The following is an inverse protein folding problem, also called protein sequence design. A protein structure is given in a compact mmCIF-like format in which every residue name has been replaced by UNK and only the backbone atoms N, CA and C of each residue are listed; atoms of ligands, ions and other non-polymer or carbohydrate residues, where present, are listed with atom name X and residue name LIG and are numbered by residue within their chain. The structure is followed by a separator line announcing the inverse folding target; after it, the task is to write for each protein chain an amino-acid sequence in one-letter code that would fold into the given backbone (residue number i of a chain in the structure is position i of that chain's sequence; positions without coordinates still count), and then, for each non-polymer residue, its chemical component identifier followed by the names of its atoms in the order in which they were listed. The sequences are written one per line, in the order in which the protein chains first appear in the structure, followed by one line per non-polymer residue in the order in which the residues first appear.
data_IF_454544759941
#
_entry.id   IF_454544759941
#
_cell.length_a   1.000
_cell.length_b   1.000
_cell.length_c   1.000
_cell.angle_alpha   90.00
_cell.angle_beta   90.00
_cell.angle_gamma   90.00
#
_symmetry.space_group_name_H-M   'P 1'
#
loop_
_entity.id
_entity.type
_entity.pdbx_description
1 polymer ?
#
# COMPACT_ATOMS: atom_id res chain seq x y z
N UNK A 1 8.15 19.76 6.28
CA UNK A 1 7.11 20.22 5.59
C UNK A 1 7.26 20.20 3.44
N UNK A 2 6.24 19.47 3.35
CA UNK A 2 6.57 19.58 1.52
C UNK A 2 5.32 19.96 1.29
N UNK A 3 5.39 21.01 0.63
CA UNK A 3 3.85 21.49 -0.29
C UNK A 3 4.40 21.30 -2.02
N UNK A 4 3.11 20.80 -2.34
CA UNK A 4 3.44 20.70 -3.69
C UNK A 4 2.10 21.21 -4.56
N UNK A 5 2.26 22.43 -5.21
CA UNK A 5 1.52 23.30 -6.12
C UNK A 5 0.66 22.33 -6.96
N UNK A 6 -0.78 22.55 -7.35
CA UNK A 6 -1.07 22.00 -8.64
C UNK A 6 -0.56 21.58 -9.38
N UNK A 7 -0.60 20.12 -9.91
CA UNK A 7 -0.08 19.36 -11.19
C UNK A 7 -1.21 19.16 -12.22
N UNK A 8 -0.95 20.06 -13.59
CA UNK A 8 -2.08 19.76 -14.29
C UNK A 8 -1.88 17.96 -15.09
N UNK A 9 -2.80 17.10 -15.21
CA UNK A 9 -2.40 15.97 -16.22
C UNK A 9 -3.41 16.13 -17.26
N UNK A 10 -3.42 15.74 -18.27
CA UNK A 10 -4.23 15.52 -19.22
C UNK A 10 -4.19 13.70 -19.43
N UNK A 11 -5.10 13.12 -19.66
CA UNK A 11 -5.48 11.97 -20.52
C UNK A 11 -6.25 11.52 -21.19
N UNK A 12 -6.10 11.07 -22.58
CA UNK A 12 -6.70 10.83 -23.59
C UNK A 12 -6.95 9.14 -24.22
N UNK A 13 -8.29 8.92 -24.12
CA UNK A 13 -8.08 6.98 -24.39
C UNK A 13 -9.00 7.19 -25.38
N UNK A 14 -9.01 5.94 -26.43
CA UNK A 14 -9.92 5.95 -27.54
C UNK A 14 -10.10 4.02 -27.42
N UNK A 15 -11.18 3.75 -27.30
CA UNK A 15 -11.20 2.45 -27.57
C UNK A 15 -12.51 1.99 -28.64
N UNK A 16 -11.70 1.26 -29.52
CA UNK A 16 -12.22 0.73 -30.58
C UNK A 16 -13.28 -0.53 -30.35
N UNK A 17 -14.71 -0.15 -31.02
CA UNK A 17 -15.93 -1.42 -30.26
C UNK A 17 -16.01 -1.84 -31.97
N UNK A 18 -15.81 -2.90 -32.34
CA UNK A 18 -16.09 -4.12 -33.37
C UNK A 18 -17.54 -4.51 -33.22
N UNK A 19 -18.15 -4.94 -34.20
CA UNK A 19 -19.07 -5.82 -34.42
C UNK A 19 -18.85 -7.14 -34.34
N UNK A 20 -19.35 -8.04 -33.67
CA UNK A 20 -19.27 -9.40 -32.99
C UNK A 20 -18.98 -10.56 -34.25
N UNK A 21 -20.03 -10.41 -35.41
CA UNK A 21 -20.54 -10.78 -36.27
C UNK A 21 -19.28 -10.47 -37.70
N UNK A 22 -19.30 -9.63 -37.77
CA UNK A 22 -18.70 -8.82 -38.97
C UNK A 22 -17.15 -8.43 -38.91
N UNK A 23 -16.53 -8.34 -37.33
CA UNK A 23 -15.14 -7.92 -37.06
C UNK A 23 -15.30 -6.79 -37.59
N UNK A 24 -16.22 -5.78 -38.32
CA UNK A 24 -16.37 -4.37 -38.45
C UNK A 24 -16.04 -3.22 -37.52
N UNK A 25 -15.64 -2.45 -38.08
CA UNK A 25 -15.51 -1.28 -36.95
C UNK A 25 -16.44 -0.63 -36.66
N UNK A 26 -17.40 -0.80 -35.46
CA UNK A 26 -19.01 0.04 -35.43
C UNK A 26 -18.79 1.05 -35.06
N UNK A 27 -17.93 1.50 -33.50
CA UNK A 27 -18.07 2.59 -32.42
C UNK A 27 -16.44 2.81 -31.85
N UNK A 28 -15.83 4.22 -31.82
CA UNK A 28 -15.27 4.66 -31.13
C UNK A 28 -15.75 5.13 -29.60
N UNK A 29 -15.37 4.90 -29.06
CA UNK A 29 -15.43 5.08 -27.84
C UNK A 29 -14.34 6.53 -27.15
N UNK A 30 -14.12 7.84 -27.01
CA UNK A 30 -13.58 8.88 -26.53
C UNK A 30 -13.50 8.80 -25.19
N UNK A 31 -12.69 9.16 -24.68
CA UNK A 31 -12.54 9.92 -23.24
C UNK A 31 -11.27 10.79 -23.17
N UNK A 32 -11.41 11.85 -22.25
CA UNK A 32 -10.95 12.95 -22.07
C UNK A 32 -10.71 12.94 -20.38
N UNK A 33 -9.94 13.38 -19.78
CA UNK A 33 -9.61 13.77 -18.59
C UNK A 33 -9.17 14.84 -17.90
N UNK A 34 -9.12 15.54 -17.36
CA UNK A 34 -8.29 17.05 -16.65
C UNK A 34 -8.06 16.27 -15.34
N UNK A 35 -6.96 16.43 -15.15
CA UNK A 35 -6.82 16.61 -13.36
C UNK A 35 -5.65 17.48 -12.74
N UNK A 36 -6.21 18.01 -12.31
CA UNK A 36 -5.12 19.31 -10.93
C UNK A 36 -5.35 18.28 -9.95
N UNK A 37 -3.71 18.30 -9.13
CA UNK A 37 -3.91 17.69 -7.71
C UNK A 37 -2.70 18.38 -7.32
N UNK A 38 -3.06 18.55 -5.77
CA UNK A 38 -2.28 19.62 -5.02
C UNK A 38 -2.23 18.63 -3.66
N UNK A 39 -1.06 19.14 -2.90
CA UNK A 39 -0.40 18.10 -2.13
C UNK A 39 -0.06 18.85 -0.91
N UNK A 40 0.02 18.69 0.22
CA UNK A 40 0.51 19.23 1.66
C UNK A 40 0.88 18.30 3.20
N UNK A 41 2.31 17.62 2.70
CA UNK A 41 2.73 16.92 3.56
C UNK A 41 3.56 17.56 4.58
N UNK A 42 3.31 16.99 5.68
CA UNK A 42 4.32 16.91 6.71
C UNK A 42 4.51 15.54 7.78
N UNK A 43 5.97 15.00 7.86
CA UNK A 43 6.64 14.24 8.28
C UNK A 43 6.96 14.71 10.15
N UNK A 44 7.30 14.49 10.93
CA UNK A 44 7.99 14.58 12.22
C UNK A 44 8.65 13.29 12.88
N UNK A 45 9.68 13.38 13.12
CA UNK A 45 10.25 12.49 13.47
C UNK A 45 10.91 12.24 14.69
N UNK A 46 10.89 11.84 15.85
CA UNK A 46 11.71 11.60 17.11
C UNK A 46 12.21 10.54 17.00
N UNK A 47 13.74 10.56 17.16
CA UNK A 47 14.65 9.28 17.54
C UNK A 47 15.39 9.47 19.18
N UNK A 48 15.31 8.69 19.52
CA UNK A 48 16.39 8.49 20.85
C UNK A 48 17.37 7.13 20.95
N UNK A 49 18.27 7.33 21.11
CA UNK A 49 19.21 5.59 21.27
C UNK A 49 19.41 6.28 22.83
N UNK A 50 19.95 4.83 23.47
CA UNK A 50 20.63 4.90 24.87
C UNK A 50 21.17 3.81 24.77
N UNK A 51 22.55 3.77 25.41
CA UNK A 51 23.65 2.78 24.99
C UNK A 51 24.08 2.46 26.34
N UNK A 52 24.43 1.52 27.28
CA UNK A 52 24.09 0.99 28.53
C UNK A 52 25.89 0.55 28.72
N UNK A 53 26.43 -0.13 27.44
CA UNK A 53 27.93 -0.61 27.55
C UNK A 53 28.34 -0.45 26.79
N UNK A 54 29.97 -0.76 27.08
CA UNK A 54 31.06 -0.72 25.98
C UNK A 54 31.13 -2.24 24.53
N UNK A 55 30.03 -2.75 25.07
CA UNK A 55 29.55 -4.11 24.47
C UNK A 55 28.36 -4.12 23.52
N UNK A 56 27.67 -2.67 23.36
CA UNK A 56 27.10 -2.48 22.35
C UNK A 56 25.18 -2.70 22.83
N UNK A 57 25.04 -2.71 24.33
CA UNK A 57 23.65 -3.15 24.90
C UNK A 57 23.06 -1.67 24.61
N UNK A 58 22.22 -2.06 23.61
CA UNK A 58 21.24 -0.41 22.88
C UNK A 58 19.82 -1.00 22.86
N UNK A 59 19.37 0.56 23.25
CA UNK A 59 17.76 0.90 23.19
C UNK A 59 17.60 1.70 22.48
N UNK A 60 16.73 1.65 21.35
CA UNK A 60 16.12 2.76 20.32
C UNK A 60 14.67 2.87 20.37
N UNK A 61 14.66 3.85 20.34
CA UNK A 61 12.63 4.52 20.67
C UNK A 61 12.56 5.19 19.65
N UNK A 62 12.11 4.83 18.73
CA UNK A 62 11.09 5.78 17.48
C UNK A 62 9.72 6.73 17.48
N UNK A 63 9.63 7.43 17.16
CA UNK A 63 8.26 7.98 17.37
C UNK A 63 7.82 8.86 15.94
N UNK A 64 6.92 8.58 14.99
CA UNK A 64 7.01 9.08 13.65
C UNK A 64 5.34 9.44 13.81
N UNK A 65 5.30 10.46 13.00
CA UNK A 65 4.19 11.54 12.45
C UNK A 65 4.07 11.86 11.11
N UNK A 66 2.86 11.08 10.54
CA UNK A 66 3.15 11.76 9.05
C UNK A 66 1.21 11.90 9.02
N UNK A 67 1.45 13.57 8.35
CA UNK A 67 0.06 14.04 7.87
C UNK A 67 0.22 14.43 6.08
N UNK A 68 -0.35 13.89 5.57
CA UNK A 68 -0.60 13.77 4.27
C UNK A 68 -2.09 14.41 3.42
N UNK A 69 -2.43 15.69 3.36
CA UNK A 69 -3.32 15.80 2.47
C UNK A 69 -3.43 16.41 0.72
N UNK A 70 -4.42 15.74 0.53
CA UNK A 70 -4.21 15.75 -1.20
C UNK A 70 -5.91 16.39 -1.31
N UNK A 71 -5.58 17.30 -2.36
CA UNK A 71 -7.08 17.93 -3.31
C UNK A 71 -6.71 18.09 -4.50
N UNK A 72 -7.51 16.73 -5.04
CA UNK A 72 -8.14 16.27 -6.46
C UNK A 72 -9.15 16.99 -7.21
N UNK A 73 -9.09 18.23 -8.02
CA UNK A 73 -9.58 18.21 -9.01
C UNK A 73 -9.81 17.77 -10.78
N UNK A 74 -10.92 17.16 -11.02
CA UNK A 74 -10.89 16.38 -12.07
C UNK A 74 -12.02 16.75 -13.12
N UNK A 75 -11.89 17.05 -14.26
CA UNK A 75 -12.98 16.64 -15.33
C UNK A 75 -12.66 16.07 -16.23
N UNK A 76 -14.21 15.01 -16.45
CA UNK A 76 -14.17 13.85 -17.36
C UNK A 76 -14.68 13.88 -17.83
N UNK A 77 -14.76 13.71 -19.17
CA UNK A 77 -15.76 13.80 -20.93
C UNK A 77 -15.42 12.38 -21.23
N UNK A 78 -16.50 11.65 -21.65
CA UNK A 78 -16.99 10.36 -22.35
C UNK A 78 -17.77 10.47 -23.71
N UNK A 79 -17.79 9.97 -24.89
CA UNK A 79 -18.64 9.96 -26.05
C UNK A 79 -18.02 8.91 -26.94
N UNK A 80 -19.56 8.46 -27.30
CA UNK A 80 -19.27 7.55 -28.64
C UNK A 80 -19.43 8.15 -29.97
N UNK A 81 -18.62 8.04 -31.09
CA UNK A 81 -18.43 8.14 -32.25
C UNK A 81 -18.49 7.25 -33.63
N UNK A 82 -18.79 7.69 -34.21
CA UNK A 82 -18.77 6.56 -35.64
C UNK A 82 -17.75 6.57 -35.89
N UNK A 83 -17.67 5.30 -36.98
CA UNK A 83 -15.96 5.18 -37.46
C UNK A 83 -15.54 6.77 -38.32
N UNK A 84 -16.43 7.42 -39.28
CA UNK A 84 -15.98 8.55 -39.69
C UNK A 84 -15.77 10.09 -38.58
N UNK A 85 -15.86 9.62 -37.16
CA UNK A 85 -15.50 10.55 -36.57
C UNK A 85 -16.98 11.45 -36.18
N UNK A 86 -18.40 10.97 -36.54
CA UNK A 86 -19.17 11.80 -36.01
C UNK A 86 -19.86 11.46 -34.88
N UNK A 87 -20.18 12.25 -33.90
CA UNK A 87 -20.67 11.73 -32.72
C UNK A 87 -22.28 11.94 -32.70
N UNK A 88 -22.07 9.78 -31.36
CA UNK A 88 -23.55 9.74 -31.97
C UNK A 88 -24.30 10.56 -30.52
N UNK A 89 -25.31 11.37 -30.88
CA UNK A 89 -25.99 12.11 -30.09
C UNK A 89 -26.46 11.18 -28.49
N UNK A 90 -26.49 11.99 -27.56
CA UNK A 90 -27.06 11.07 -26.41
C UNK A 90 -26.18 10.06 -25.55
N UNK A 91 -25.29 9.61 -26.31
CA UNK A 91 -23.96 8.99 -25.51
C UNK A 91 -22.90 9.56 -25.02
N UNK A 92 -23.05 11.30 -24.74
CA UNK A 92 -21.90 11.83 -23.65
C UNK A 92 -22.53 11.57 -22.29
N UNK A 93 -21.16 11.19 -21.37
CA UNK A 93 -21.26 11.00 -19.96
C UNK A 93 -20.15 12.18 -19.93
N UNK A 94 -20.68 13.13 -18.88
CA UNK A 94 -19.34 14.39 -18.52
C UNK A 94 -19.50 13.87 -16.67
N UNK A 95 -18.54 14.47 -16.13
CA UNK A 95 -19.13 14.73 -14.82
C UNK A 95 -17.24 15.25 -14.15
N UNK A 96 -17.49 16.35 -13.44
CA UNK A 96 -15.96 17.07 -12.45
C UNK A 96 -16.94 16.36 -11.18
N UNK A 97 -15.45 16.03 -10.37
CA UNK A 97 -15.33 16.02 -8.92
C UNK A 97 -14.34 16.60 -8.47
N UNK A 98 -14.47 16.84 -7.27
CA UNK A 98 -13.33 17.39 -6.28
C UNK A 98 -13.43 16.27 -4.97
N UNK A 99 -12.00 15.94 -4.77
CA UNK A 99 -11.82 15.00 -3.87
C UNK A 99 -10.70 15.67 -2.79
N UNK A 100 -11.58 15.27 -1.77
CA UNK A 100 -9.98 15.70 -0.65
C UNK A 100 -9.71 14.72 0.10
N UNK A 101 -8.43 14.11 0.45
CA UNK A 101 -7.23 13.15 1.14
C UNK A 101 -6.70 13.47 2.17
N UNK A 102 -7.60 13.00 3.27
CA UNK A 102 -6.70 13.38 4.43
C UNK A 102 -6.43 12.20 5.15
N UNK A 103 -4.45 12.01 4.97
CA UNK A 103 -3.75 10.51 5.64
C UNK A 103 -3.11 10.98 6.97
N UNK A 104 -3.70 10.47 8.04
CA UNK A 104 -2.25 10.61 9.43
C UNK A 104 -1.84 9.62 9.67
N UNK A 105 -0.73 9.45 10.03
CA UNK A 105 -0.12 8.00 10.65
C UNK A 105 0.64 8.55 11.79
N UNK A 106 0.43 7.72 12.93
CA UNK A 106 1.31 8.05 14.08
C UNK A 106 2.00 6.52 14.36
N UNK A 107 3.05 6.17 14.49
CA UNK A 107 3.99 4.91 14.94
C UNK A 107 4.92 5.39 15.83
N UNK A 108 5.21 4.56 16.61
CA UNK A 108 6.44 4.03 17.47
C UNK A 108 6.98 2.49 17.69
N UNK A 109 8.19 2.72 17.81
CA UNK A 109 8.96 1.69 18.35
C UNK A 109 9.72 1.60 19.04
N UNK A 110 9.99 0.58 20.27
CA UNK A 110 10.94 0.15 20.84
C UNK A 110 11.78 -0.98 20.71
N UNK A 111 12.75 -0.41 20.87
CA UNK A 111 13.96 -1.70 20.07
C UNK A 111 15.11 -2.19 21.43
N UNK A 112 15.58 -3.13 21.15
CA UNK A 112 16.31 -3.94 22.10
C UNK A 112 17.53 -4.19 21.46
N UNK A 113 18.67 -4.06 21.71
CA UNK A 113 20.00 -4.70 20.96
C UNK A 113 20.66 -5.80 22.48
N UNK A 114 20.93 -6.78 22.28
CA UNK A 114 20.84 -7.39 23.59
C UNK A 114 22.41 -8.64 23.19
N UNK A 115 23.67 -7.96 22.63
CA UNK A 115 24.92 -8.47 22.86
C UNK A 115 25.04 -9.19 23.98
N UNK A 116 25.76 -10.83 23.60
CA UNK A 116 26.31 -11.79 24.83
C UNK A 116 27.43 -12.20 23.76
N UNK A 117 28.73 -12.61 25.01
CA UNK A 117 29.78 -13.35 24.25
C UNK A 117 29.58 -14.09 23.42
N UNK A 118 28.06 -15.10 22.94
CA UNK A 118 27.95 -16.12 21.76
C UNK A 118 27.12 -15.70 21.25
N UNK A 119 26.53 -15.02 21.12
CA UNK A 119 24.67 -14.40 20.71
C UNK A 119 24.14 -13.49 21.10
N UNK A 120 23.81 -12.78 20.13
CA UNK A 120 22.78 -11.28 20.33
C UNK A 120 21.40 -12.10 19.84
N UNK A 121 20.35 -11.26 20.82
CA UNK A 121 19.08 -10.80 20.91
C UNK A 121 18.51 -9.63 20.18
N UNK A 122 17.84 -9.59 19.52
CA UNK A 122 17.49 -8.34 19.05
C UNK A 122 15.60 -8.37 19.53
N UNK A 123 15.64 -7.11 20.49
CA UNK A 123 13.36 -7.73 20.36
C UNK A 123 12.94 -6.30 20.37
N UNK A 124 11.66 -6.31 20.50
CA UNK A 124 10.99 -4.84 19.86
C UNK A 124 9.81 -5.47 20.05
N UNK A 125 8.96 -4.49 20.32
CA UNK A 125 7.83 -3.64 20.05
C UNK A 125 7.57 -2.35 19.00
N UNK A 126 6.21 -2.58 18.39
CA UNK A 126 5.99 -1.27 17.09
C UNK A 126 4.21 -1.32 17.32
N UNK A 127 3.96 0.12 17.51
CA UNK A 127 2.49 0.56 16.94
C UNK A 127 2.79 1.32 16.30
N UNK A 128 1.06 1.26 15.30
CA UNK A 128 1.33 2.04 14.16
C UNK A 128 -0.51 2.32 14.15
N UNK A 129 -0.84 3.52 14.25
CA UNK A 129 -2.51 3.77 13.92
C UNK A 129 -2.03 4.30 12.59
N UNK A 130 -3.23 4.15 11.69
CA UNK A 130 -3.27 5.27 9.95
C UNK A 130 -4.65 5.20 10.34
N UNK A 131 -5.36 6.72 9.69
CA UNK A 131 -6.67 7.34 9.41
C UNK A 131 -6.48 8.19 8.90
N UNK A 132 -7.32 7.52 7.53
CA UNK A 132 -7.58 8.15 6.01
C UNK A 132 -9.35 8.37 5.82
N UNK A 133 -9.21 9.90 5.45
CA UNK A 133 -10.44 10.27 5.29
C UNK A 133 -10.26 10.72 3.62
N UNK A 134 -11.54 10.28 3.22
CA UNK A 134 -11.42 10.58 1.57
C UNK A 134 -13.02 11.16 1.33
N UNK A 135 -13.34 12.07 0.89
CA UNK A 135 -14.52 12.49 0.56
C UNK A 135 -14.10 13.22 -0.93
N UNK A 136 -15.49 12.94 -1.37
CA UNK A 136 -15.30 12.99 -3.02
C UNK A 136 -17.30 13.69 -3.36
N UNK A 137 -17.01 14.77 -4.13
CA UNK A 137 -18.39 15.49 -4.19
C UNK A 137 -18.04 15.50 -5.74
N UNK A 138 -19.29 15.10 -6.28
CA UNK A 138 -19.22 15.01 -8.00
C UNK A 138 -20.16 16.05 -8.65
N UNK A 139 -19.98 16.77 -9.79
CA UNK A 139 -21.06 17.66 -10.35
C UNK A 139 -20.77 17.02 -11.78
N UNK A 140 -22.39 16.66 -12.03
CA UNK A 140 -22.37 16.31 -13.39
C UNK A 140 -23.89 16.48 -14.07
N UNK A 141 -24.02 15.90 -15.47
CA UNK A 141 -25.20 16.42 -15.69
C UNK A 141 -26.18 15.04 -15.68
N UNK A 142 -25.45 14.03 -15.34
CA UNK A 142 -26.73 12.61 -14.57
C UNK A 142 -26.23 12.25 -13.44
N UNK A 143 -26.57 12.41 -12.55
CA UNK A 143 -26.43 12.43 -11.36
C UNK A 143 -26.85 10.37 -11.03
N UNK A 144 -27.40 9.93 -11.80
CA UNK A 144 -28.01 8.66 -11.53
C UNK A 144 -26.78 7.52 -11.72
N UNK A 145 -25.05 7.98 -12.28
CA UNK A 145 -24.29 6.82 -12.97
C UNK A 145 -23.36 7.50 -11.68
N UNK A 146 -22.91 8.92 -10.97
CA UNK A 146 -22.27 9.07 -9.52
C UNK A 146 -22.73 9.35 -8.93
N UNK A 147 -22.19 9.39 -7.48
CA UNK A 147 -22.66 10.14 -6.16
C UNK A 147 -21.72 10.21 -5.33
N UNK A 148 -21.74 11.35 -4.54
CA UNK A 148 -20.91 11.71 -3.66
C UNK A 148 -20.76 10.66 -2.98
N UNK A 149 -19.60 10.88 -2.08
CA UNK A 149 -19.52 9.61 -0.71
C UNK A 149 -18.19 10.06 0.24
N UNK A 150 -18.05 9.90 1.64
CA UNK A 150 -17.09 9.81 2.19
C UNK A 150 -16.61 8.36 2.88
N UNK A 151 -15.60 7.84 2.56
CA UNK A 151 -14.91 6.70 3.21
C UNK A 151 -14.17 7.31 4.18
N UNK A 152 -14.29 6.67 5.28
CA UNK A 152 -12.85 6.55 6.35
C UNK A 152 -12.63 5.30 6.15
N UNK A 153 -11.29 5.31 6.32
CA UNK A 153 -10.37 4.13 6.80
C UNK A 153 -9.79 4.01 7.96
N UNK A 154 -9.51 3.12 9.18
CA UNK A 154 -8.85 3.37 9.81
C UNK A 154 -8.08 1.98 10.41
N UNK A 155 -6.58 1.68 10.35
CA UNK A 155 -5.92 0.72 10.52
C UNK A 155 -5.08 0.57 11.76
N UNK A 156 -4.99 -0.29 12.86
CA UNK A 156 -4.05 -0.23 13.96
C UNK A 156 -3.26 -1.75 14.00
N UNK A 157 -2.18 -1.18 14.09
CA UNK A 157 -0.95 -2.61 13.87
C UNK A 157 -0.37 -2.56 15.09
N UNK A 158 -0.25 -3.83 15.80
CA UNK A 158 0.47 -3.56 17.28
C UNK A 158 1.19 -5.03 17.22
N UNK A 159 2.56 -5.11 16.97
CA UNK A 159 3.48 -5.97 16.44
C UNK A 159 4.37 -6.34 18.11
N UNK A 160 4.77 -7.36 18.12
CA UNK A 160 6.22 -7.86 19.51
C UNK A 160 6.88 -8.88 18.19
N UNK A 161 8.34 -8.32 18.30
CA UNK A 161 8.73 -9.24 17.81
C UNK A 161 10.42 -9.23 18.54
N UNK A 162 10.75 -10.40 18.20
CA UNK A 162 12.34 -10.75 18.79
C UNK A 162 13.20 -11.71 17.65
N UNK A 163 14.66 -11.69 17.52
CA UNK A 163 15.47 -12.66 16.71
C UNK A 163 16.51 -13.05 17.89
N UNK A 164 16.71 -13.91 17.38
CA UNK A 164 18.24 -14.90 18.10
C UNK A 164 19.37 -15.05 17.02
N UNK A 165 20.24 -14.53 16.96
CA UNK A 165 21.27 -14.49 16.27
C UNK A 165 22.72 -15.45 17.00
N UNK A 166 23.25 -16.09 16.06
CA UNK A 166 24.74 -17.13 17.00
C UNK A 166 25.28 -17.54 15.48
N UNK A 167 26.46 -16.97 15.94
CA UNK A 167 27.79 -17.91 15.28
C UNK A 167 28.17 -18.97 15.92
N UNK A 168 28.23 -20.46 15.74
CA UNK A 168 28.08 -21.61 16.59
C UNK A 168 29.70 -22.07 16.49
N UNK A 169 30.23 -21.82 15.32
CA UNK A 169 31.26 -22.20 14.51
C UNK A 169 31.84 -21.01 13.26
N UNK A 170 33.11 -20.69 13.21
CA UNK A 170 33.80 -19.99 11.93
C UNK A 170 33.10 -21.06 10.54
N UNK A 171 32.49 -21.44 10.84
CA UNK A 171 31.98 -22.21 9.55
C UNK A 171 29.85 -22.47 9.77
N UNK A 172 29.47 -21.90 10.47
CA UNK A 172 28.39 -22.22 10.87
C UNK A 172 27.81 -21.20 11.46
N UNK A 173 26.64 -20.26 11.10
CA UNK A 173 25.82 -19.52 11.77
C UNK A 173 24.29 -19.03 11.15
N UNK A 174 23.69 -19.07 12.20
CA UNK A 174 21.91 -18.88 12.25
C UNK A 174 21.64 -17.48 12.86
N UNK A 175 20.35 -17.71 12.14
CA UNK A 175 19.23 -16.43 12.69
C UNK A 175 18.16 -16.48 12.82
N UNK A 176 17.20 -16.89 13.60
CA UNK A 176 16.17 -17.23 13.74
C UNK A 176 15.27 -15.59 14.54
N UNK A 177 14.02 -15.72 13.58
CA UNK A 177 13.41 -14.14 14.18
C UNK A 177 11.81 -14.85 14.43
N UNK A 178 10.98 -14.09 15.33
CA UNK A 178 9.65 -14.44 15.30
C UNK A 178 8.99 -12.59 15.50
N UNK A 179 8.16 -12.64 14.39
CA UNK A 179 7.39 -11.43 14.87
C UNK A 179 5.87 -11.87 14.86
N UNK A 180 4.72 -11.40 15.41
CA UNK A 180 3.77 -11.17 15.79
C UNK A 180 2.86 -10.26 15.98
N UNK A 181 2.11 -10.34 14.86
CA UNK A 181 1.02 -9.12 14.73
C UNK A 181 0.00 -9.34 15.15
N UNK A 182 -0.68 -8.19 15.48
CA UNK A 182 -2.11 -8.12 15.49
C UNK A 182 -3.00 -6.78 14.60
N UNK A 183 -3.33 -6.82 13.95
CA UNK A 183 -4.04 -5.79 12.81
C UNK A 183 -5.40 -5.85 13.23
N UNK A 184 -6.35 -4.40 13.55
CA UNK A 184 -7.41 -4.47 13.02
C UNK A 184 -7.76 -3.37 12.51
N UNK A 185 -8.76 -3.54 11.48
CA UNK A 185 -9.21 -2.68 10.53
C UNK A 185 -10.70 -2.00 10.16
N UNK A 186 -11.08 -0.88 9.87
CA UNK A 186 -12.59 -0.59 9.57
C UNK A 186 -12.69 0.50 8.42
N UNK A 187 -13.58 0.29 7.98
CA UNK A 187 -13.70 1.06 6.67
C UNK A 187 -15.32 1.48 6.87
N UNK A 188 -15.83 2.95 6.77
CA UNK A 188 -16.97 3.25 6.75
C UNK A 188 -16.95 3.87 5.49
N UNK A 189 -18.06 3.70 4.16
CA UNK A 189 -18.94 4.32 3.22
C UNK A 189 -20.00 5.27 3.60
N UNK A 190 -20.22 5.69 3.70
CA UNK A 190 -21.32 6.78 3.89
C UNK A 190 -22.62 6.68 3.31
N UNK A 191 -22.29 6.82 1.49
CA UNK A 191 -23.07 6.54 0.62
C UNK A 191 -23.70 5.26 0.53
N UNK A 192 -22.49 4.25 1.02
CA UNK A 192 -23.83 2.57 0.99
C UNK A 192 -23.98 2.14 1.82
N UNK A 193 -24.05 3.45 2.92
CA UNK A 193 -24.32 2.76 4.60
C UNK A 193 -23.09 1.44 4.89
N UNK A 194 -22.17 1.07 4.81
CA UNK A 194 -21.32 0.22 4.54
C UNK A 194 -20.75 0.06 5.72
N UNK A 195 -20.40 -0.60 6.79
CA UNK A 195 -19.57 -0.77 7.80
C UNK A 195 -18.24 -2.11 7.94
N UNK A 196 -17.45 -2.18 7.35
CA UNK A 196 -16.44 -3.26 7.25
C UNK A 196 -15.55 -3.15 7.82
N UNK A 197 -15.04 -4.28 9.26
CA UNK A 197 -14.13 -4.76 10.10
C UNK A 197 -13.43 -5.69 9.66
N UNK A 198 -12.21 -5.93 10.14
CA UNK A 198 -11.41 -6.65 10.38
C UNK A 198 -10.74 -6.80 11.25
N UNK A 199 -10.26 -8.05 12.09
CA UNK A 199 -9.79 -7.59 13.18
C UNK A 199 -8.69 -9.36 12.68
N UNK A 200 -7.42 -9.60 13.37
CA UNK A 200 -6.94 -10.94 12.59
C UNK A 200 -5.15 -10.71 13.79
N UNK A 201 -4.85 -11.93 13.98
CA UNK A 201 -3.32 -12.22 14.66
C UNK A 201 -2.62 -13.08 13.47
N UNK A 202 -1.16 -13.09 13.45
CA UNK A 202 -0.34 -13.83 12.59
C UNK A 202 0.85 -13.33 12.98
N UNK A 203 1.76 -14.60 13.15
CA UNK A 203 2.71 -15.23 13.29
C UNK A 203 3.41 -14.90 11.59
N UNK A 204 4.94 -14.47 12.12
CA UNK A 204 6.03 -14.13 11.02
C UNK A 204 7.16 -14.63 11.30
N UNK A 205 7.24 -15.82 11.28
CA UNK A 205 8.53 -16.32 11.46
C UNK A 205 10.25 -16.26 10.35
N UNK A 206 11.22 -15.94 10.78
CA UNK A 206 12.02 -15.91 9.77
C UNK A 206 13.53 -17.23 10.56
N UNK A 207 14.43 -17.39 9.11
CA UNK A 207 15.48 -18.55 9.82
C UNK A 207 16.09 -17.88 8.30
N UNK A 208 17.92 -17.76 8.94
CA UNK A 208 18.64 -17.99 7.94
C UNK A 208 19.85 -18.62 8.74
N UNK A 209 20.11 -19.58 7.75
CA UNK A 209 21.51 -20.46 8.03
C UNK A 209 22.28 -20.08 7.21
N UNK A 210 23.40 -20.33 7.55
CA UNK A 210 24.77 -20.06 6.55
C UNK A 210 25.84 -21.46 7.34
N UNK A 211 26.37 -21.90 6.53
CA UNK A 211 27.15 -23.53 6.20
C UNK A 211 28.47 -22.98 5.40
N UNK A 212 29.57 -23.25 5.64
CA UNK A 212 30.38 -23.25 4.97
C UNK A 212 31.44 -24.65 5.30
N UNK A 213 31.14 -25.52 4.53
CA UNK A 213 32.19 -26.81 4.82
C UNK A 213 33.39 -26.38 4.55
N UNK A 214 33.57 -25.77 3.87
CA UNK A 214 35.27 -25.37 3.43
C UNK A 214 35.40 -24.01 3.09
N UNK A 215 36.91 -23.80 2.97
CA UNK A 215 36.89 -22.16 2.40
C UNK A 215 36.30 -21.73 0.89
N UNK A 216 36.08 -23.10 0.30
CA UNK A 216 35.94 -22.31 -1.58
C UNK A 216 34.21 -22.65 -1.13
N UNK A 217 33.29 -23.36 -0.21
CA UNK A 217 31.73 -23.30 -0.21
C UNK A 217 30.89 -23.46 1.02
N UNK A 218 29.97 -21.91 -0.01
CA UNK A 218 29.35 -21.67 1.26
C UNK A 218 27.45 -22.30 1.04
N UNK A 219 26.63 -22.59 1.72
CA UNK A 219 25.29 -23.13 1.94
C UNK A 219 24.89 -22.09 2.18
N UNK A 220 23.66 -21.56 1.77
CA UNK A 220 22.81 -20.43 2.60
C UNK A 220 21.01 -21.30 2.58
N UNK A 221 20.55 -20.91 3.63
CA UNK A 221 19.11 -21.15 3.31
C UNK A 221 18.71 -20.12 4.12
N UNK A 222 17.17 -19.72 3.95
CA UNK A 222 16.24 -18.63 4.09
C UNK A 222 15.38 -19.06 4.02
N UNK A 223 14.02 -18.74 4.79
CA UNK A 223 13.08 -18.46 5.43
C UNK A 223 12.47 -17.29 6.16
N UNK A 224 11.31 -16.30 5.09
CA UNK A 224 10.29 -16.17 5.79
C UNK A 224 8.82 -15.74 5.35
N UNK A 225 8.28 -15.29 5.91
CA UNK A 225 6.75 -15.18 5.50
C UNK A 225 6.49 -13.55 6.00
N UNK A 226 5.67 -13.23 4.96
CA UNK A 226 5.64 -11.62 4.88
C UNK A 226 3.73 -11.08 4.61
N UNK A 227 3.61 -10.35 4.98
CA UNK A 227 1.94 -9.75 4.57
C UNK A 227 2.37 -8.99 3.61
N UNK A 228 1.17 -8.53 2.55
CA UNK A 228 0.95 -7.57 1.88
C UNK A 228 -0.64 -7.25 2.40
N UNK A 229 -0.89 -5.57 2.50
CA UNK A 229 -1.99 -5.39 2.91
C UNK A 229 -2.53 -4.47 2.04
N UNK A 230 -4.03 -4.59 1.16
CA UNK A 230 -4.35 -4.26 0.43
C UNK A 230 -4.33 -2.17 0.46
N UNK A 231 -3.97 -1.49 -0.99
CA UNK A 231 -3.43 -0.20 -0.01
C UNK A 231 -4.56 0.36 -0.40
N UNK A 232 -4.94 1.89 0.41
CA UNK A 232 -5.78 2.30 0.60
C UNK A 232 -7.00 2.43 -1.11
N UNK A 233 -6.06 2.51 -2.15
CA UNK A 233 -6.44 3.03 -3.47
C UNK A 233 -7.77 1.67 -3.55
N UNK A 234 -6.84 0.47 -3.67
CA UNK A 234 -7.58 -0.65 -3.20
C UNK A 234 -9.18 -0.82 -2.62
N UNK A 235 -9.12 -0.69 -1.48
CA UNK A 235 -10.46 -0.53 -0.64
C UNK A 235 -11.03 0.93 -0.91
N UNK A 236 -10.60 1.18 -1.55
CA UNK A 236 -11.51 2.86 -1.80
C UNK A 236 -12.55 2.82 -2.50
N UNK A 237 -14.05 2.60 -2.18
CA UNK A 237 -15.63 1.99 -2.96
C UNK A 237 -15.45 3.16 -4.41
N UNK A 238 -14.57 4.34 -4.28
CA UNK A 238 -15.23 5.53 -5.18
C UNK A 238 -15.29 4.79 -6.95
N UNK A 239 -16.02 4.94 -7.94
CA UNK A 239 -15.95 4.64 -9.15
C UNK A 239 -14.97 5.94 -9.70
N UNK A 240 -13.83 4.90 -10.36
CA UNK A 240 -12.73 5.63 -11.47
C UNK A 240 -13.32 5.79 -12.61
N UNK A 241 -14.00 6.16 -13.42
CA UNK A 241 -14.36 5.76 -14.96
C UNK A 241 -13.62 5.48 -15.95
N UNK A 242 -13.05 5.23 -16.99
CA UNK A 242 -12.79 5.21 -18.11
C UNK A 242 -13.46 5.46 -19.31
N UNK A 243 -14.50 5.03 -18.97
CA UNK A 243 -15.27 5.75 -20.30
C UNK A 243 -17.04 5.74 -19.57
N UNK A 244 -18.10 6.01 -20.37
CA UNK A 244 -19.58 5.43 -19.78
C UNK A 244 -19.65 4.57 -19.33
N UNK A 245 -19.50 3.01 -19.88
CA UNK A 245 -19.31 1.80 -19.60
C UNK A 245 -18.40 1.00 -18.75
N UNK A 246 -17.17 1.87 -18.88
CA UNK A 246 -16.30 0.90 -18.04
C UNK A 246 -15.74 1.88 -16.64
N UNK A 247 -16.00 0.75 -15.29
CA UNK A 247 -15.07 1.88 -14.53
C UNK A 247 -14.17 0.28 -13.78
N UNK A 248 -13.31 1.32 -12.57
CA UNK A 248 -12.78 0.78 -11.55
C UNK A 248 -12.79 1.44 -10.43
N UNK A 249 -13.05 0.49 -8.93
CA UNK A 249 -13.25 0.96 -7.92
C UNK A 249 -12.82 -0.27 -7.12
N UNK A 250 -12.12 0.19 -5.79
CA UNK A 250 -12.15 -0.82 -5.06
C UNK A 250 -12.78 -1.84 -4.20
N UNK A 251 -12.13 -2.71 -3.36
CA UNK A 251 -13.44 -3.19 -2.55
C UNK A 251 -13.27 -2.89 -1.28
N UNK A 252 -13.81 -2.67 -0.21
CA UNK A 252 -13.52 -2.49 0.95
C UNK A 252 -13.42 -3.68 1.99
N UNK A 253 -13.95 -4.94 1.68
CA UNK A 253 -13.52 -6.47 2.47
C UNK A 253 -12.55 -7.08 1.71
N UNK A 254 -11.59 -6.21 0.71
CA UNK A 254 -10.34 -7.06 0.96
C UNK A 254 -9.66 -7.60 1.85
N UNK A 255 -9.09 -8.56 1.41
CA UNK A 255 -7.88 -9.15 2.58
C UNK A 255 -6.81 -9.16 2.48
N UNK A 256 -5.36 -9.19 3.11
CA UNK A 256 -4.22 -9.14 3.05
C UNK A 256 -3.58 -10.67 2.30
N UNK A 257 -2.60 -10.31 1.59
CA UNK A 257 -1.96 -11.49 0.77
C UNK A 257 -0.74 -11.40 2.16
N UNK A 258 -0.51 -13.10 1.30
CA UNK A 258 0.75 -13.51 2.74
C UNK A 258 1.14 -14.54 1.64
N UNK A 259 2.86 -14.40 1.89
CA UNK A 259 4.01 -14.69 0.82
C UNK A 259 5.06 -15.28 1.86
N UNK A 260 4.71 -17.07 1.34
CA UNK A 260 5.80 -17.53 1.65
C UNK A 260 7.31 -17.67 0.73
N UNK A 261 8.23 -17.16 1.29
CA UNK A 261 9.58 -17.27 0.46
C UNK A 261 10.87 -18.50 1.18
N UNK A 262 11.33 -19.32 1.22
CA UNK A 262 11.93 -20.33 0.69
C UNK A 262 13.08 -20.39 -0.55
N UNK A 263 14.66 -20.08 0.04
CA UNK A 263 15.90 -19.73 -0.65
C UNK A 263 16.69 -20.87 -0.05
N UNK A 264 17.23 -21.49 -1.05
CA UNK A 264 18.60 -21.90 -0.94
C UNK A 264 19.51 -21.70 -1.86
N UNK A 265 20.68 -21.26 -1.57
CA UNK A 265 21.98 -21.02 -2.36
C UNK A 265 23.26 -21.61 -1.67
N UNK A 266 23.89 -21.99 -3.10
CA UNK A 266 25.15 -22.35 -3.01
C UNK A 266 25.88 -21.28 -3.60
N UNK A 267 27.07 -20.98 -3.12
CA UNK A 267 28.33 -20.24 -3.33
C UNK A 267 29.74 -20.87 -3.63
N UNK A 268 30.13 -21.02 -4.80
CA UNK A 268 31.26 -21.80 -5.24
C UNK A 268 32.37 -20.32 -5.38
N UNK A 269 33.19 -20.28 -4.28
CA UNK A 269 34.16 -19.36 -4.72
C UNK A 269 35.88 -20.24 -5.30
N UNK A 270 35.98 -19.66 -6.43
CA UNK A 270 36.97 -20.38 -6.98
C UNK A 270 38.46 -19.11 -6.99
N UNK A 271 39.18 -19.39 -5.89
CA UNK A 271 40.24 -18.71 -5.39
C UNK A 271 41.38 -18.33 -6.51
#
# INVERSE_FOLDING_TARGET
YNHSAPKPGNALSWTEVYDASTAVLDSLLYSNSDKDTGSDRLNLNFHTDKVWDDKGKKMTWDVDYLRDNRDENMGFLSKTLLPDGTEIPGTNFDYNYLQHRKVDVVSSALDFILPFEKYKITAGAKVSFTNTRNGINYDTSDPTLVQDDYFRYKEQIYALYADYSREFSERFSMQLGLRMEHTRTTGISEAKDTEDKHDYTRLFPTVYLLYSPTDGHALNFSFSNRISRPSQNMVNPFPFYQNKYTYACGREDLKPSYTYNAELGYTLKNN
#
